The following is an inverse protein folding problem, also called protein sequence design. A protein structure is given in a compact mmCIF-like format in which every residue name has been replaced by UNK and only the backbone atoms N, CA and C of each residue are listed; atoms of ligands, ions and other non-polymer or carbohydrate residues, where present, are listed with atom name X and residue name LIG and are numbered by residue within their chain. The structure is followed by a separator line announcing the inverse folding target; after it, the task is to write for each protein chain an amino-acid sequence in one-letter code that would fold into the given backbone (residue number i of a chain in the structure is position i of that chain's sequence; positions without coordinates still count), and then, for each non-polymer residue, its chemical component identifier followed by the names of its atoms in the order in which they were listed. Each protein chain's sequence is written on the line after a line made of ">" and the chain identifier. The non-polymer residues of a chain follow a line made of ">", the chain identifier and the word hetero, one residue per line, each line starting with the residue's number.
data_IF_760199530719
#
_entry.id   IF_760199530719
#
_cell.length_a   1.000
_cell.length_b   1.000
_cell.length_c   1.000
_cell.angle_alpha   90.00
_cell.angle_beta   90.00
_cell.angle_gamma   90.00
#
_symmetry.space_group_name_H-M   'P 1'
#
loop_
_entity.id
_entity.type
_entity.pdbx_description
1 polymer ?
#
# COMPACT_ATOMS: atom_id res chain seq x y z
N UNK A 1 42.45 33.15 14.51
CA UNK A 1 41.16 32.94 13.46
C UNK A 1 40.42 31.78 13.61
N UNK A 2 39.30 31.91 14.49
CA UNK A 2 38.60 31.14 14.70
C UNK A 2 37.56 31.13 13.90
N UNK A 3 37.52 29.52 13.03
CA UNK A 3 36.65 28.66 12.54
C UNK A 3 35.29 28.93 12.50
N UNK A 4 34.21 29.28 12.58
CA UNK A 4 32.92 29.81 13.12
C UNK A 4 32.24 28.70 12.59
N UNK A 5 32.20 27.32 12.94
CA UNK A 5 31.86 25.73 12.49
C UNK A 5 29.65 26.39 12.07
N UNK A 6 29.54 26.35 11.26
CA UNK A 6 28.34 26.71 11.06
C UNK A 6 27.36 25.63 11.54
N UNK A 7 26.39 25.89 12.44
CA UNK A 7 25.18 25.00 12.96
C UNK A 7 25.52 23.37 11.29
N UNK A 8 25.35 22.68 11.61
CA UNK A 8 24.53 21.69 10.76
C UNK A 8 22.82 21.90 10.55
N UNK A 9 22.24 22.95 9.74
CA UNK A 9 20.69 23.26 9.47
C UNK A 9 20.56 21.74 8.56
N UNK A 10 20.12 20.56 9.79
CA UNK A 10 19.24 19.95 8.95
C UNK A 10 18.16 20.24 9.40
N UNK A 11 17.85 20.77 8.02
CA UNK A 11 16.26 21.48 7.61
C UNK A 11 15.23 21.04 8.15
N UNK A 12 14.49 21.33 9.30
CA UNK A 12 13.53 20.92 10.31
C UNK A 12 12.89 19.92 8.93
N UNK A 13 12.25 18.29 9.64
CA UNK A 13 11.60 17.96 8.25
C UNK A 13 10.24 19.05 8.37
N UNK A 14 9.83 18.28 6.76
CA UNK A 14 8.84 19.15 6.26
C UNK A 14 7.69 18.57 6.30
N UNK A 15 6.50 19.49 6.98
CA UNK A 15 5.09 19.21 7.61
C UNK A 15 4.14 20.10 6.83
N UNK A 16 3.16 19.42 6.96
CA UNK A 16 1.88 19.88 6.42
C UNK A 16 1.25 20.45 7.32
N UNK A 17 -0.03 20.93 7.05
CA UNK A 17 -0.74 21.83 7.79
C UNK A 17 -1.40 21.59 9.38
N UNK A 18 -1.11 20.57 9.60
CA UNK A 18 -1.45 19.52 10.71
C UNK A 18 -0.11 19.18 11.43
N UNK A 19 1.12 19.51 11.10
CA UNK A 19 1.92 18.82 11.67
C UNK A 19 2.74 17.71 11.06
N UNK A 20 2.10 17.09 9.53
CA UNK A 20 2.48 15.86 9.99
C UNK A 20 3.45 15.80 9.09
N UNK A 21 4.47 14.96 9.15
CA UNK A 21 6.03 14.59 7.83
C UNK A 21 5.54 14.04 6.91
N UNK A 22 6.48 14.14 5.99
CA UNK A 22 6.02 13.52 4.58
C UNK A 22 7.17 12.33 4.46
N UNK A 23 7.13 10.92 4.74
CA UNK A 23 7.61 10.03 4.90
C UNK A 23 7.53 8.60 4.16
N UNK A 24 6.38 8.28 3.59
CA UNK A 24 5.85 7.20 3.19
C UNK A 24 5.43 7.96 1.85
N UNK A 25 6.35 6.86 0.93
CA UNK A 25 6.05 7.34 -0.68
C UNK A 25 5.38 5.88 -0.77
N UNK A 26 3.98 6.11 -1.80
CA UNK A 26 3.31 4.79 -2.34
C UNK A 26 3.54 5.03 -4.06
N UNK A 27 4.34 4.23 -4.51
CA UNK A 27 4.54 4.71 -5.88
C UNK A 27 4.13 3.28 -7.08
N UNK A 28 2.85 3.60 -7.85
CA UNK A 28 2.43 2.99 -8.84
C UNK A 28 3.28 2.73 -9.48
N UNK A 29 3.53 1.31 -10.47
CA UNK A 29 4.37 1.50 -11.26
C UNK A 29 4.12 0.60 -12.47
N UNK A 30 2.75 0.70 -12.50
CA UNK A 30 1.68 -0.33 -13.55
C UNK A 30 0.26 0.31 -13.00
N UNK A 31 -0.73 0.45 -13.80
CA UNK A 31 -2.21 0.58 -13.42
C UNK A 31 -2.93 -1.00 -14.05
N UNK A 32 -2.18 -1.56 -15.14
CA UNK A 32 -2.83 -3.04 -15.45
C UNK A 32 -2.59 -3.80 -14.13
N UNK A 33 -3.70 -4.57 -13.99
CA UNK A 33 -3.87 -5.88 -12.85
C UNK A 33 -3.93 -6.74 -14.00
N UNK A 34 -3.66 -8.04 -13.36
CA UNK A 34 -4.21 -9.56 -13.71
C UNK A 34 -5.17 -9.99 -13.25
N UNK A 35 -5.87 -9.60 -11.79
CA UNK A 35 -7.20 -9.53 -11.55
C UNK A 35 -8.44 -8.81 -12.00
N UNK A 36 -9.65 -8.90 -11.27
CA UNK A 36 -11.08 -7.99 -11.56
C UNK A 36 -11.61 -7.72 -10.34
N UNK A 37 -10.96 -7.49 -9.40
CA UNK A 37 -11.77 -7.62 -7.92
C UNK A 37 -12.35 -6.92 -7.88
N UNK A 38 -13.95 -7.19 -7.63
CA UNK A 38 -15.05 -6.19 -7.72
C UNK A 38 -15.00 -5.06 -6.88
N UNK A 39 -14.09 -4.92 -5.98
CA UNK A 39 -14.24 -3.56 -5.11
C UNK A 39 -12.94 -2.46 -5.40
N UNK A 40 -12.52 -3.31 -6.42
CA UNK A 40 -11.10 -2.76 -6.98
C UNK A 40 -10.96 -2.35 -8.55
N UNK A 41 -10.47 -3.09 -9.10
CA UNK A 41 -10.69 -3.02 -10.80
C UNK A 41 -12.23 -3.61 -11.52
N UNK A 42 -13.29 -3.68 -11.14
CA UNK A 42 -14.30 -4.70 -11.68
C UNK A 42 -14.40 -4.96 -13.19
N UNK A 43 -14.49 -5.84 -13.61
CA UNK A 43 -14.19 -6.36 -15.30
C UNK A 43 -15.69 -5.51 -15.98
N UNK A 44 -16.97 -5.18 -15.44
CA UNK A 44 -18.00 -4.70 -16.20
C UNK A 44 -17.78 -2.97 -16.13
N UNK A 45 -16.53 -2.73 -15.23
CA UNK A 45 -16.30 -0.92 -15.73
C UNK A 45 -14.91 -0.79 -15.94
N UNK A 46 -14.46 -1.87 -15.91
CA UNK A 46 -12.87 -0.97 -16.23
C UNK A 46 -12.27 -2.29 -17.69
N UNK A 47 -12.06 -1.77 -18.60
CA UNK A 47 -11.54 -3.13 -19.68
C UNK A 47 -10.46 -3.54 -19.77
N UNK A 48 -10.31 -5.04 -20.19
CA UNK A 48 -9.37 -5.80 -20.13
C UNK A 48 -7.69 -5.75 -20.69
N UNK A 49 -7.55 -4.66 -21.51
CA UNK A 49 -6.59 -3.59 -21.97
C UNK A 49 -6.09 -2.55 -21.22
N UNK A 50 -6.78 -2.21 -19.80
CA UNK A 50 -6.71 -0.81 -19.43
C UNK A 50 -5.07 -0.98 -18.31
N UNK A 51 -4.71 0.26 -18.50
CA UNK A 51 -3.51 0.63 -17.91
C UNK A 51 -2.13 -0.59 -18.74
N UNK A 52 -2.19 -1.08 -19.66
CA UNK A 52 -0.88 -1.69 -20.99
C UNK A 52 -0.69 -1.29 -21.67
N UNK A 53 -0.80 0.00 -21.93
CA UNK A 53 -0.61 0.95 -22.53
C UNK A 53 0.98 1.75 -21.79
N UNK A 54 2.06 1.66 -22.29
CA UNK A 54 3.20 2.08 -21.69
C UNK A 54 4.15 3.63 -22.25
N UNK A 55 2.85 4.07 -23.24
CA UNK A 55 3.36 5.01 -23.45
C UNK A 55 3.45 6.41 -22.25
N UNK A 56 2.23 6.31 -21.35
CA UNK A 56 2.57 7.39 -20.24
C UNK A 56 2.83 7.42 -19.20
N UNK A 57 3.47 6.42 -19.39
CA UNK A 57 4.05 5.51 -18.10
C UNK A 57 5.64 5.95 -17.10
N UNK A 58 5.74 6.70 -16.22
CA UNK A 58 7.22 7.06 -16.05
C UNK A 58 8.11 5.45 -16.49
N UNK A 59 9.30 6.16 -16.80
CA UNK A 59 10.42 5.72 -16.97
C UNK A 59 11.24 4.83 -15.80
N UNK A 60 12.14 3.90 -15.75
CA UNK A 60 12.83 3.55 -14.37
C UNK A 60 13.88 5.03 -14.05
N UNK A 61 13.87 5.91 -15.30
CA UNK A 61 15.31 6.49 -14.67
C UNK A 61 14.21 7.92 -14.16
N UNK A 62 12.63 8.16 -14.78
CA UNK A 62 12.27 9.22 -14.21
C UNK A 62 11.50 8.65 -12.63
N UNK A 63 11.41 7.41 -12.19
CA UNK A 63 11.16 6.60 -11.21
C UNK A 63 12.15 7.04 -10.14
N UNK A 64 13.51 6.94 -10.68
CA UNK A 64 14.16 7.13 -9.65
C UNK A 64 15.04 8.45 -9.50
N UNK A 65 14.92 9.38 -10.52
CA UNK A 65 14.58 10.54 -10.13
C UNK A 65 13.59 11.09 -9.24
N UNK A 66 12.72 10.83 -9.68
CA UNK A 66 11.30 10.79 -8.83
C UNK A 66 11.46 10.73 -7.00
N UNK A 67 12.11 9.12 -7.32
CA UNK A 67 12.38 8.97 -5.72
C UNK A 67 13.47 9.48 -4.77
N UNK A 68 14.69 9.80 -5.41
CA UNK A 68 15.50 10.73 -5.47
C UNK A 68 15.02 12.34 -4.87
N UNK A 69 13.90 12.89 -5.72
CA UNK A 69 13.55 14.08 -5.06
C UNK A 69 12.16 13.86 -3.69
N UNK A 70 11.89 12.65 -3.83
CA UNK A 70 10.89 12.60 -2.58
C UNK A 70 12.08 11.80 -1.26
N UNK A 71 13.05 11.77 -1.42
CA UNK A 71 13.70 11.26 -0.44
C UNK A 71 14.78 12.56 0.22
N UNK A 72 14.99 13.52 -0.69
CA UNK A 72 15.41 15.09 -0.18
C UNK A 72 14.62 15.51 0.58
N UNK A 73 13.14 15.33 0.29
CA UNK A 73 12.03 15.94 1.28
C UNK A 73 11.34 15.25 2.32
N UNK A 74 12.21 14.35 3.04
CA UNK A 74 12.25 13.57 4.17
C UNK A 74 11.47 12.00 3.91
N UNK A 75 11.26 11.68 2.55
CA UNK A 75 10.87 10.11 2.25
C UNK A 75 11.88 9.08 2.83
N UNK A 76 11.45 8.12 3.74
CA UNK A 76 12.46 6.99 3.68
C UNK A 76 11.69 5.90 3.90
N UNK A 77 10.69 5.55 3.17
CA UNK A 77 9.68 4.33 2.98
C UNK A 77 9.26 4.34 1.32
N UNK A 78 8.88 3.71 0.71
CA UNK A 78 8.92 3.43 -0.27
C UNK A 78 8.02 2.25 -0.60
N UNK A 79 6.75 1.94 -0.41
CA UNK A 79 5.99 0.91 -1.45
C UNK A 79 5.96 0.83 -2.98
N UNK A 80 6.16 0.05 -3.59
CA UNK A 80 5.62 -0.54 -4.96
C UNK A 80 4.49 -1.19 -5.28
N UNK A 81 3.69 -0.41 -5.57
CA UNK A 81 2.44 -0.86 -5.85
C UNK A 81 2.16 -0.47 -7.87
N UNK A 82 0.36 -1.15 -7.76
CA UNK A 82 0.49 -0.63 -9.12
C UNK A 82 -1.08 -1.12 -8.92
N UNK A 83 -1.87 -1.47 -10.50
CA UNK A 83 -2.48 -2.46 -10.60
C UNK A 83 -1.80 -3.51 -9.65
N UNK A 84 -1.14 -4.71 -10.71
CA UNK A 84 -0.50 -5.90 -10.22
C UNK A 84 1.23 -5.38 -10.52
N UNK A 85 2.02 -4.99 -9.96
CA UNK A 85 3.32 -4.93 -9.84
C UNK A 85 4.38 -5.82 -10.96
N UNK A 86 4.03 -7.11 -10.51
CA UNK A 86 5.08 -7.98 -10.91
C UNK A 86 4.44 -8.26 -12.15
N UNK A 87 3.78 -7.38 -12.82
CA UNK A 87 3.36 -7.26 -14.76
C UNK A 87 4.23 -5.93 -15.27
N UNK A 88 5.23 -5.53 -14.23
CA UNK A 88 5.93 -4.34 -14.93
C UNK A 88 7.19 -5.31 -14.97
N UNK A 89 7.20 -5.42 -16.51
CA UNK A 89 8.57 -5.90 -17.26
C UNK A 89 9.97 -5.25 -16.23
N UNK A 90 10.99 -6.20 -15.91
CA UNK A 90 12.39 -5.56 -15.80
C UNK A 90 12.61 -5.15 -14.11
N UNK A 91 10.99 -5.28 -13.15
CA UNK A 91 10.79 -4.72 -12.08
C UNK A 91 12.17 -4.91 -10.92
N UNK A 92 12.85 -5.76 -10.98
CA UNK A 92 13.52 -6.43 -10.30
C UNK A 92 14.80 -4.87 -10.63
N UNK A 93 15.04 -4.64 -11.83
CA UNK A 93 16.05 -3.87 -12.63
C UNK A 93 15.53 -2.62 -11.76
N UNK A 94 14.48 -2.05 -11.52
CA UNK A 94 13.85 -0.70 -10.68
C UNK A 94 14.07 -1.12 -9.02
N UNK A 95 13.78 -2.30 -8.65
CA UNK A 95 14.30 -2.56 -7.24
C UNK A 95 15.70 -2.48 -7.07
N UNK A 96 16.65 -2.94 -8.06
CA UNK A 96 17.71 -2.39 -7.71
C UNK A 96 18.44 -1.43 -7.54
N UNK A 97 17.93 -0.34 -8.56
CA UNK A 97 17.96 0.90 -8.86
C UNK A 97 17.71 1.72 -7.49
N UNK A 98 16.95 1.65 -6.97
CA UNK A 98 15.99 2.02 -5.66
C UNK A 98 16.63 1.75 -4.84
N UNK A 99 17.21 0.79 -4.70
CA UNK A 99 18.17 -0.30 -3.28
C UNK A 99 19.05 0.76 -3.04
N UNK A 100 19.39 1.28 -4.32
CA UNK A 100 21.14 2.00 -4.05
C UNK A 100 20.66 3.76 -3.41
N UNK A 101 19.45 3.68 -3.33
CA UNK A 101 19.43 5.27 -2.96
C UNK A 101 19.37 5.12 -1.76
N UNK A 102 20.35 6.15 -0.98
CA UNK A 102 21.26 6.64 0.43
C UNK A 102 19.42 7.40 0.67
N UNK A 103 19.12 7.08 2.18
CA UNK A 103 18.29 7.44 2.56
C UNK A 103 17.18 6.44 2.94
N UNK A 104 16.91 5.70 1.85
CA UNK A 104 15.83 5.10 1.94
C UNK A 104 16.12 3.55 2.59
N UNK A 105 15.14 3.94 4.15
CA UNK A 105 15.13 2.48 5.05
C UNK A 105 14.37 1.56 5.05
N UNK A 106 13.37 1.29 4.04
CA UNK A 106 12.48 0.65 3.80
C UNK A 106 11.90 0.24 2.53
N UNK A 107 12.35 -0.53 1.71
CA UNK A 107 11.52 -0.70 0.38
C UNK A 107 10.50 -1.71 0.20
N UNK A 108 9.29 -1.44 -0.47
CA UNK A 108 8.57 -3.17 0.05
C UNK A 108 7.90 -2.67 -1.40
N UNK A 109 6.78 -4.20 -1.12
CA UNK A 109 6.07 -4.29 -2.48
C UNK A 109 4.83 -5.22 -2.12
N UNK A 110 3.66 -4.54 -2.35
CA UNK A 110 2.03 -4.96 -2.53
C UNK A 110 1.78 -6.03 -3.44
N UNK A 111 1.50 -6.52 -3.61
CA UNK A 111 1.44 -7.75 -4.39
C UNK A 111 -0.08 -8.39 -4.83
N UNK A 112 -0.49 -9.45 -5.73
CA UNK A 112 -1.84 -10.18 -5.42
C UNK A 112 -1.12 -11.92 -5.07
N UNK A 113 0.11 -11.74 -5.51
CA UNK A 113 1.37 -13.46 -5.34
C UNK A 113 1.19 -13.96 -6.09
N UNK A 114 -0.01 -13.89 -7.42
CA UNK A 114 0.07 -14.93 -8.24
C UNK A 114 1.39 -14.82 -9.39
N UNK A 115 1.83 -14.17 -9.27
CA UNK A 115 3.07 -13.96 -10.32
C UNK A 115 4.30 -14.00 -9.28
N UNK A 116 4.48 -14.17 -7.93
CA UNK A 116 5.58 -14.34 -6.87
C UNK A 116 6.26 -15.13 -6.91
N UNK A 117 6.00 -16.84 -7.49
CA UNK A 117 6.86 -17.89 -7.53
C UNK A 117 7.84 -17.46 -8.85
N UNK A 118 8.03 -17.27 -9.46
CA UNK A 118 8.83 -17.02 -10.96
C UNK A 118 9.60 -15.88 -10.46
N UNK A 119 9.43 -14.76 -9.46
CA UNK A 119 10.03 -13.93 -9.17
C UNK A 119 10.72 -13.72 -8.29
N UNK A 120 10.69 -13.95 -6.71
CA UNK A 120 10.72 -14.22 -5.59
C UNK A 120 12.53 -13.89 -5.27
N UNK A 121 12.83 -14.72 -6.42
CA UNK A 121 13.98 -15.23 -5.86
C UNK A 121 14.96 -13.49 -6.35
N UNK A 122 14.69 -13.43 -8.16
CA UNK A 122 15.07 -11.79 -8.17
C UNK A 122 14.62 -10.87 -7.43
N UNK A 123 13.34 -10.58 -7.04
CA UNK A 123 13.25 -9.37 -6.43
C UNK A 123 13.99 -9.66 -4.86
N UNK A 124 14.06 -10.40 -4.17
CA UNK A 124 15.41 -10.76 -3.26
C UNK A 124 16.46 -10.39 -3.60
N UNK A 125 17.33 -10.72 -4.74
CA UNK A 125 18.62 -10.03 -5.08
C UNK A 125 18.56 -8.84 -5.50
N UNK A 126 17.70 -8.01 -6.17
CA UNK A 126 17.57 -7.13 -6.23
C UNK A 126 17.87 -5.85 -5.18
N UNK A 127 17.57 -6.61 -4.03
CA UNK A 127 17.48 -5.94 -2.50
C UNK A 127 16.29 -5.98 -1.74
N UNK A 128 15.13 -6.05 -2.69
CA UNK A 128 13.47 -6.08 -2.02
C UNK A 128 13.13 -6.81 -0.56
N UNK A 129 13.01 -5.77 0.69
CA UNK A 129 13.60 -6.04 1.83
C UNK A 129 12.18 -6.71 2.04
N UNK A 130 10.78 -6.22 1.70
CA UNK A 130 9.25 -6.49 2.45
C UNK A 130 8.31 -6.87 1.48
N UNK A 131 7.14 -7.85 1.61
CA UNK A 131 6.76 -8.07 0.62
C UNK A 131 5.43 -8.33 1.34
N UNK A 132 4.26 -7.57 0.76
CA UNK A 132 2.76 -7.85 1.47
C UNK A 132 1.80 -8.38 0.53
N UNK A 133 1.21 -9.52 0.45
CA UNK A 133 0.52 -10.20 -0.01
C UNK A 133 -0.96 -9.91 -0.10
N UNK A 134 -1.79 -9.31 -1.00
CA UNK A 134 -2.87 -9.36 -1.23
C UNK A 134 -3.90 -10.92 -1.01
N UNK A 135 -4.76 -11.39 -0.10
CA UNK A 135 -5.43 -12.65 -0.58
C UNK A 135 -6.80 -12.23 0.45
N UNK A 136 -8.15 -12.08 -0.38
CA UNK A 136 -9.05 -12.03 0.33
C UNK A 136 -9.58 -13.50 0.98
N UNK A 137 -9.45 -14.39 0.33
CA UNK A 137 -10.25 -15.48 1.02
C UNK A 137 -9.24 -16.96 0.80
N UNK A 138 -9.22 -17.88 1.28
CA UNK A 138 -8.99 -19.24 1.06
C UNK A 138 -9.78 -20.45 0.74
N UNK A 139 -10.56 -20.13 0.69
CA UNK A 139 -11.70 -20.95 -0.23
C UNK A 139 -11.16 -20.63 -1.55
N UNK A 140 -10.98 -21.79 -2.53
CA UNK A 140 -10.84 -21.41 -3.85
C UNK A 140 -11.69 -20.63 -4.74
N UNK A 141 -13.08 -21.20 -4.28
CA UNK A 141 -14.06 -20.64 -5.14
C UNK A 141 -14.08 -18.95 -5.18
N UNK A 142 -14.42 -19.02 -3.81
CA UNK A 142 -14.87 -17.84 -3.36
C UNK A 142 -13.25 -16.55 -3.69
N UNK A 143 -12.29 -17.31 -3.57
CA UNK A 143 -11.18 -16.38 -4.24
C UNK A 143 -11.03 -16.07 -5.67
N UNK A 144 -10.99 -17.23 -6.14
CA UNK A 144 -11.60 -17.51 -7.65
C UNK A 144 -12.71 -15.99 -8.15
N UNK A 145 -13.92 -16.20 -7.56
CA UNK A 145 -14.98 -15.11 -7.45
C UNK A 145 -14.29 -13.87 -7.01
N UNK A 146 -14.18 -13.78 -6.17
CA UNK A 146 -13.68 -12.03 -5.54
C UNK A 146 -12.12 -11.47 -6.47
N UNK A 147 -11.26 -12.35 -6.90
CA UNK A 147 -10.39 -11.89 -8.23
C UNK A 147 -10.81 -11.51 -9.32
N UNK A 148 -12.63 -11.91 -10.19
CA UNK A 148 -12.93 -11.48 -10.93
C UNK A 148 -12.76 -12.38 -12.09
N UNK A 149 -13.09 -14.05 -11.57
CA UNK A 149 -13.11 -15.42 -11.87
C UNK A 149 -11.32 -15.87 -12.64
N UNK A 150 -10.55 -14.76 -12.06
CA UNK A 150 -9.10 -14.77 -12.87
C UNK A 150 -7.79 -15.54 -11.82
N UNK A 151 -8.37 -15.37 -10.67
CA UNK A 151 -7.56 -15.82 -9.44
C UNK A 151 -7.39 -17.34 -8.98
N UNK A 152 -6.08 -18.07 -8.92
CA UNK A 152 -5.98 -19.24 -8.54
C UNK A 152 -5.24 -19.09 -7.11
N UNK A 153 -5.87 -19.32 -5.76
CA UNK A 153 -5.71 -19.18 -4.69
C UNK A 153 -4.11 -20.35 -4.27
N UNK A 154 -4.23 -21.37 -4.94
CA UNK A 154 -2.85 -22.43 -5.14
C UNK A 154 -1.63 -21.66 -5.90
N UNK A 155 -1.88 -20.47 -6.94
CA UNK A 155 -0.36 -20.00 -7.15
C UNK A 155 -0.38 -19.04 -6.16
N UNK A 156 -1.08 -18.21 -5.08
CA UNK A 156 -0.93 -17.36 -4.73
C UNK A 156 0.06 -17.68 -2.93
N UNK A 157 -0.51 -19.07 -2.71
CA UNK A 157 0.46 -19.95 -1.75
C UNK A 157 1.61 -20.58 -2.45
N UNK A 158 1.71 -21.02 -3.36
CA UNK A 158 3.15 -21.50 -4.53
C UNK A 158 4.06 -20.01 -4.29
N UNK A 159 3.10 -18.65 -4.34
CA UNK A 159 3.92 -17.71 -4.87
C UNK A 159 4.79 -17.48 -2.80
N UNK A 160 3.69 -17.39 -2.31
CA UNK A 160 4.24 -17.31 -1.04
C UNK A 160 5.18 -18.21 -0.25
N UNK A 161 5.64 -19.29 -0.46
CA UNK A 161 6.27 -20.84 -0.15
C UNK A 161 7.76 -20.14 -1.23
N UNK A 162 7.60 -20.07 -2.41
CA UNK A 162 8.85 -19.31 -3.13
C UNK A 162 9.73 -18.25 -2.31
N UNK A 163 8.48 -17.07 -1.52
CA UNK A 163 9.02 -15.91 -1.03
C UNK A 163 9.51 -16.41 -0.09
N UNK A 164 9.19 -17.31 0.86
CA UNK A 164 9.64 -18.11 2.28
C UNK A 164 11.15 -18.47 1.65
N UNK A 165 11.62 -19.51 0.60
CA UNK A 165 12.50 -19.91 0.53
C UNK A 165 14.02 -18.83 -0.64
N UNK A 166 13.30 -17.97 -0.65
CA UNK A 166 14.06 -17.08 -1.72
C UNK A 166 14.33 -16.10 -0.21
N UNK A 167 13.78 -16.50 1.40
CA UNK A 167 14.35 -15.53 2.29
C UNK A 167 13.40 -14.23 2.47
N UNK A 168 12.39 -14.24 2.02
CA UNK A 168 11.30 -13.51 2.74
C UNK A 168 10.62 -14.13 4.00
N UNK A 169 11.37 -14.16 5.11
CA UNK A 169 11.00 -14.98 6.68
C UNK A 169 9.07 -14.45 6.84
N UNK A 170 8.97 -13.24 6.90
CA UNK A 170 8.30 -12.26 7.47
C UNK A 170 6.96 -11.65 6.20
N UNK A 171 6.60 -12.16 5.73
CA UNK A 171 5.65 -11.60 4.80
C UNK A 171 4.19 -11.10 5.24
N UNK A 172 3.70 -9.99 4.96
CA UNK A 172 2.40 -9.67 5.44
C UNK A 172 1.11 -9.78 4.17
N UNK A 173 0.55 -10.32 4.97
CA UNK A 173 -0.99 -10.71 4.59
C UNK A 173 -1.98 -9.88 4.56
N UNK A 174 -2.97 -9.16 3.80
CA UNK A 174 -3.78 -8.27 3.52
C UNK A 174 -5.12 -9.00 2.93
N UNK A 175 -6.14 -9.02 3.85
CA UNK A 175 -7.18 -9.11 3.59
C UNK A 175 -8.19 -8.01 3.62
N UNK A 176 -8.93 -7.62 2.60
CA UNK A 176 -10.23 -6.82 2.72
C UNK A 176 -11.51 -7.81 3.10
N UNK A 177 -12.07 -7.53 4.13
CA UNK A 177 -12.87 -8.01 4.73
C UNK A 177 -14.47 -7.61 4.25
N UNK A 178 -15.32 -8.03 3.47
CA UNK A 178 -16.87 -7.49 3.22
C UNK A 178 -17.67 -8.20 3.85
N UNK A 179 -18.87 -7.72 4.54
CA UNK A 179 -20.11 -8.61 5.34
C UNK A 179 -21.15 -9.10 3.87
N UNK A 180 -21.55 -10.60 4.03
CA UNK A 180 -22.12 -11.20 3.47
C UNK A 180 -21.17 -11.83 1.98
N UNK A 181 -19.94 -11.79 2.06
CA UNK A 181 -19.23 -11.82 1.13
C UNK A 181 -17.66 -12.71 1.74
N UNK A 182 -16.92 -12.60 1.98
CA UNK A 182 -15.68 -13.45 2.79
C UNK A 182 -15.65 -13.16 4.32
N UNK A 183 -16.82 -12.32 5.14
CA UNK A 183 -16.01 -12.31 6.49
C UNK A 183 -16.16 -14.14 7.17
N UNK A 184 -16.41 -14.87 6.41
CA UNK A 184 -16.76 -16.45 7.03
C UNK A 184 -15.10 -16.93 6.47
N UNK A 185 -13.95 -16.58 5.69
CA UNK A 185 -13.17 -16.76 5.81
C UNK A 185 -11.80 -16.00 6.48
N UNK A 186 -12.24 -15.47 7.05
CA UNK A 186 -11.27 -14.94 8.91
C UNK A 186 -10.67 -15.47 9.52
N UNK A 187 -11.21 -16.29 10.10
CA UNK A 187 -11.39 -17.76 11.10
C UNK A 187 -10.28 -18.69 10.29
N UNK A 188 -10.58 -19.27 9.12
CA UNK A 188 -9.36 -19.63 8.28
C UNK A 188 -8.18 -19.20 8.12
N UNK A 189 -8.34 -18.07 7.41
CA UNK A 189 -7.64 -17.26 7.53
C UNK A 189 -5.87 -17.20 8.58
N UNK A 190 -6.78 -16.99 9.86
CA UNK A 190 -6.23 -16.68 10.93
C UNK A 190 -5.62 -18.00 10.91
N UNK A 191 -6.48 -19.44 11.22
CA UNK A 191 -5.92 -20.77 11.64
C UNK A 191 -4.71 -20.84 10.66
N UNK A 192 -4.73 -20.51 8.95
CA UNK A 192 -3.44 -20.91 8.34
C UNK A 192 -2.56 -20.44 8.61
N UNK A 193 -1.99 -19.22 8.58
CA UNK A 193 -0.99 -18.33 9.05
C UNK A 193 -0.84 -18.08 10.30
N UNK A 194 -1.46 -18.14 11.60
CA UNK A 194 -1.10 -18.31 12.98
C UNK A 194 0.05 -19.29 13.27
N UNK A 195 1.37 -18.82 13.43
CA UNK A 195 2.16 -19.76 14.03
C UNK A 195 3.16 -19.78 12.64
N UNK A 196 3.15 -19.53 11.48
CA UNK A 196 3.85 -19.33 10.33
C UNK A 196 5.20 -18.33 10.07
N UNK A 197 4.94 -17.66 11.32
CA UNK A 197 5.44 -16.48 11.29
C UNK A 197 5.63 -14.91 10.22
N UNK A 198 4.17 -15.05 9.34
CA UNK A 198 3.46 -14.77 8.71
C UNK A 198 2.34 -13.52 9.48
N UNK A 199 1.82 -11.96 9.12
CA UNK A 199 1.36 -11.29 9.71
C UNK A 199 0.32 -11.34 8.90
N UNK A 200 -1.10 -11.63 9.45
CA UNK A 200 -1.96 -11.44 8.51
C UNK A 200 -2.66 -9.80 9.33
N UNK A 201 -3.14 -9.05 8.61
CA UNK A 201 -3.91 -8.24 8.58
C UNK A 201 -5.51 -7.75 7.85
N UNK A 202 -6.44 -7.53 8.89
CA UNK A 202 -7.47 -7.29 8.28
C UNK A 202 -7.72 -6.12 8.01
N UNK A 203 -8.83 -5.73 6.87
CA UNK A 203 -8.62 -4.36 6.47
C UNK A 203 -10.53 -3.97 6.41
N UNK A 204 -10.47 -2.95 6.77
CA UNK A 204 -11.87 -2.48 6.70
C UNK A 204 -12.28 -2.22 5.44
N UNK A 205 -13.25 -2.80 4.52
CA UNK A 205 -13.83 -2.30 2.89
C UNK A 205 -13.91 -0.59 3.42
N UNK A 206 -13.51 -0.01 2.19
CA UNK A 206 -13.74 1.07 2.49
C UNK A 206 -14.45 2.11 1.18
N UNK A 207 -15.07 3.14 1.27
CA UNK A 207 -15.10 4.07 0.20
C UNK A 207 -14.48 4.92 -0.72
N UNK A 208 -13.59 3.87 -1.15
CA UNK A 208 -12.15 4.06 -1.56
C UNK A 208 -12.75 4.89 -3.64
N UNK A 209 -12.48 5.14 -4.40
CA UNK A 209 -12.63 5.12 -5.98
C UNK A 209 -14.01 5.36 -5.93
N UNK A 210 -14.96 5.33 -7.19
CA UNK A 210 -16.14 5.33 -7.81
C UNK A 210 -16.61 3.96 -8.48
N UNK A 211 -15.51 3.31 -8.44
CA UNK A 211 -16.06 1.49 -8.90
C UNK A 211 -16.30 0.65 -8.14
N UNK A 212 -16.06 0.25 -6.75
CA UNK A 212 -15.76 -0.46 -6.04
C UNK A 212 -17.45 -0.94 -5.39
N UNK A 213 -18.60 -0.37 -5.38
CA UNK A 213 -20.28 -0.44 -5.22
C UNK A 213 -19.97 -0.26 -2.98
N UNK A 214 -19.66 0.31 -2.86
CA UNK A 214 -19.04 0.29 -1.73
C UNK A 214 -20.87 1.10 -0.77
N UNK A 215 -20.96 -0.06 0.30
CA UNK A 215 -21.85 0.66 1.15
C UNK A 215 -21.52 0.40 2.80
N UNK A 216 -22.07 1.59 3.72
CA UNK A 216 -21.60 1.40 5.36
C UNK A 216 -22.20 -0.17 5.77
N UNK A 217 -23.25 -0.69 4.84
CA UNK A 217 -24.22 -2.17 5.87
C UNK A 217 -23.12 -3.30 5.35
N UNK A 218 -21.91 -2.84 4.19
CA UNK A 218 -20.84 -4.04 3.63
C UNK A 218 -19.69 -3.97 4.79
N UNK A 219 -19.37 -2.71 5.17
CA UNK A 219 -18.36 -3.17 6.55
C UNK A 219 -18.21 -3.77 7.55
N UNK A 220 -17.81 -4.69 7.46
CA UNK A 220 -17.21 -5.22 8.82
C UNK A 220 -16.31 -4.55 9.58
N UNK A 221 -16.57 -4.48 11.10
CA UNK A 221 -15.59 -3.49 11.51
C UNK A 221 -14.70 -4.28 12.16
N UNK A 222 -13.30 -3.59 12.38
CA UNK A 222 -12.05 -4.28 13.51
C UNK A 222 -12.28 -4.55 14.59
N UNK A 223 -13.54 -4.38 15.02
CA UNK A 223 -13.43 -4.49 16.93
C UNK A 223 -14.24 -5.83 16.52
N UNK A 224 -15.48 -5.92 15.41
CA UNK A 224 -16.05 -7.17 15.29
C UNK A 224 -15.51 -8.09 14.90
N UNK A 225 -14.30 -7.88 14.31
CA UNK A 225 -13.18 -9.09 13.84
C UNK A 225 -12.21 -9.47 14.90
N UNK A 226 -12.19 -8.51 15.51
CA UNK A 226 -11.49 -8.88 16.86
C UNK A 226 -11.90 -9.39 17.82
N UNK A 227 -13.48 -9.23 17.97
CA UNK A 227 -14.30 -9.88 18.81
C UNK A 227 -14.10 -11.49 18.80
N UNK A 228 -14.19 -12.00 17.44
CA UNK A 228 -14.42 -13.07 16.90
C UNK A 228 -13.37 -14.07 16.83
N UNK A 229 -12.03 -13.34 16.92
CA UNK A 229 -10.42 -13.91 16.40
C UNK A 229 -10.42 -14.60 18.29
N UNK A 230 -10.66 -13.72 18.80
CA UNK A 230 -10.33 -13.15 20.27
C UNK A 230 -10.96 -14.47 21.18
N UNK A 231 -12.26 -14.76 20.55
CA UNK A 231 -13.03 -15.48 21.26
C UNK A 231 -12.37 -16.81 20.98
N UNK A 232 -12.04 -17.13 19.81
CA UNK A 232 -10.93 -18.34 19.79
C UNK A 232 -9.66 -18.56 19.99
N UNK A 233 -8.49 -17.61 19.30
CA UNK A 233 -7.65 -17.16 20.47
C UNK A 233 -7.59 -15.97 20.84
N UNK A 234 -7.15 -16.13 22.09
CA UNK A 234 -6.80 -14.82 23.02
C UNK A 234 -5.71 -14.16 22.69
N UNK A 235 -6.45 -12.78 22.39
CA UNK A 235 -5.22 -11.70 21.56
C UNK A 235 -5.17 -10.60 23.00
N UNK A 236 -3.78 -10.00 23.23
CA UNK A 236 -3.16 -9.20 23.56
C UNK A 236 -2.62 -8.15 22.78
N UNK A 237 -2.87 -6.76 23.58
CA UNK A 237 -2.87 -5.68 22.38
C UNK A 237 -1.13 -5.51 22.50
N UNK A 238 -0.28 -4.97 21.38
CA UNK A 238 1.21 -4.79 21.16
C UNK A 238 1.39 -3.56 20.99
N UNK A 239 2.49 -2.39 20.99
CA UNK A 239 2.83 -1.07 20.47
C UNK A 239 2.60 -1.17 19.04
N UNK A 240 2.80 0.03 19.04
CA UNK A 240 2.85 0.28 17.24
C UNK A 240 4.29 0.13 17.33
N UNK A 241 4.89 -0.13 16.08
CA UNK A 241 6.19 -0.64 16.02
C UNK A 241 7.27 1.28 15.49
N UNK A 242 5.93 2.22 14.71
CA UNK A 242 6.18 3.75 14.29
C UNK A 242 5.53 4.44 14.56
N UNK A 243 5.52 5.96 14.86
CA UNK A 243 4.61 6.87 14.83
C UNK A 243 3.69 6.51 12.98
N UNK A 244 2.50 6.74 13.40
CA UNK A 244 1.45 6.44 11.99
C UNK A 244 1.46 4.99 11.75
N UNK A 245 1.70 4.12 12.47
CA UNK A 245 1.63 2.70 11.90
C UNK A 245 -0.15 2.32 11.78
N UNK A 246 -0.75 2.01 10.68
CA UNK A 246 -2.01 2.16 10.62
C UNK A 246 -2.71 1.19 11.24
N UNK A 247 -1.47 -0.31 11.48
CA UNK A 247 -2.42 -1.52 11.77
C UNK A 247 -2.55 -1.25 12.94
N UNK A 248 -3.28 -1.30 14.01
CA UNK A 248 -3.37 -2.07 15.41
C UNK A 248 -3.17 -3.36 15.23
N UNK A 249 -2.09 -4.03 15.99
CA UNK A 249 -1.27 -4.97 16.22
C UNK A 249 -1.61 -5.28 17.80
N UNK A 250 -2.10 -7.10 17.68
CA UNK A 250 -2.53 -8.24 18.61
C UNK A 250 -1.90 -9.35 18.39
N UNK A 251 -0.69 -9.55 19.92
CA UNK A 251 -0.21 -10.68 19.91
C UNK A 251 -1.55 -12.14 19.93
N UNK A 252 -1.21 -13.24 19.55
CA UNK A 252 -1.79 -14.33 20.04
C UNK A 252 -1.51 -14.92 21.79
N UNK A 253 -2.10 -14.99 22.54
CA UNK A 253 -1.59 -15.08 24.09
C UNK A 253 -0.96 -16.51 23.88
N UNK A 254 -1.04 -17.42 23.29
CA UNK A 254 -0.53 -18.70 22.90
C UNK A 254 0.98 -18.61 22.44
N UNK A 255 1.77 -17.02 21.99
CA UNK A 255 3.09 -17.04 21.48
C UNK A 255 2.80 -17.52 19.87
N UNK A 256 1.66 -17.62 19.39
CA UNK A 256 1.95 -18.27 17.85
C UNK A 256 1.82 -16.92 16.59
N UNK A 257 2.65 -15.55 17.41
CA UNK A 257 2.71 -14.50 16.17
C UNK A 257 1.38 -13.79 16.54
N UNK A 258 1.30 -12.89 15.35
CA UNK A 258 0.67 -11.86 15.59
C UNK A 258 -0.55 -11.31 14.80
N UNK A 259 -1.68 -10.69 14.55
CA UNK A 259 -2.60 -10.02 13.47
C UNK A 259 -2.86 -8.93 13.85
N UNK A 260 -3.41 -7.71 12.73
CA UNK A 260 -3.11 -6.26 12.53
C UNK A 260 -4.55 -6.03 12.36
N UNK A 261 -4.90 -5.21 12.91
CA UNK A 261 -6.35 -4.53 11.76
C UNK A 261 -6.33 -3.21 11.84
N UNK A 262 -6.56 -2.74 10.45
CA UNK A 262 -6.67 -1.32 9.57
C UNK A 262 -7.78 -1.26 9.88
N UNK A 263 -8.59 -0.28 10.56
CA UNK A 263 -9.97 0.47 11.35
C UNK A 263 -10.09 1.84 10.33
N UNK A 264 -10.25 1.49 8.84
CA UNK A 264 -10.17 2.31 7.84
C UNK A 264 -10.79 3.28 7.98
N UNK A 265 -12.08 2.53 8.29
CA UNK A 265 -13.73 3.34 8.36
C UNK A 265 -13.85 3.71 9.91
N UNK A 266 -14.19 3.10 10.59
CA UNK A 266 -14.14 2.95 12.37
C UNK A 266 -13.59 3.84 13.23
N UNK A 267 -12.23 3.87 12.59
CA UNK A 267 -11.14 4.40 13.54
C UNK A 267 -10.32 5.18 12.69
N UNK A 268 -10.49 6.35 12.39
CA UNK A 268 -9.99 7.11 11.09
C UNK A 268 -8.71 7.37 11.79
N UNK A 269 -7.63 7.41 10.67
CA UNK A 269 -6.14 7.93 11.35
C UNK A 269 -5.77 9.02 10.42
N UNK A 270 -6.13 9.90 9.87
CA UNK A 270 -5.31 10.59 9.21
C UNK A 270 -5.02 11.82 10.02
N UNK A 271 -4.79 12.03 11.46
CA UNK A 271 -4.03 12.79 12.25
C UNK A 271 -2.25 12.94 12.48
N UNK A 272 -2.01 10.96 12.14
CA UNK A 272 -0.61 10.61 11.82
C UNK A 272 -0.38 10.37 10.32
N UNK A 273 -0.98 10.71 9.43
CA UNK A 273 -1.00 9.83 8.55
C UNK A 273 0.29 10.85 7.28
N UNK A 274 1.27 10.37 7.13
CA UNK A 274 2.62 10.80 6.58
C UNK A 274 3.01 10.09 5.03
N UNK A 275 1.67 9.82 4.09
CA UNK A 275 2.21 9.42 3.04
C UNK A 275 1.54 10.21 2.02
N UNK A 276 2.25 10.08 0.82
CA UNK A 276 2.10 10.41 -0.84
C UNK A 276 2.05 9.25 -1.34
N UNK A 277 1.47 9.57 -2.55
CA UNK A 277 1.16 8.50 -3.38
C UNK A 277 1.18 9.49 -5.23
N UNK A 278 2.35 8.56 -5.65
CA UNK A 278 2.26 8.81 -6.97
C UNK A 278 1.39 7.77 -7.99
N UNK A 279 0.95 8.31 -9.11
CA UNK A 279 0.60 6.87 -9.58
C UNK A 279 1.54 6.77 -11.22
N UNK A 280 1.60 5.28 -11.63
CA UNK A 280 2.20 5.47 -12.80
C UNK A 280 2.74 6.05 -13.99
N UNK A 281 1.47 6.92 -14.58
CA UNK A 281 1.42 8.09 -15.22
C UNK A 281 2.37 9.71 -13.97
N UNK A 282 2.46 9.35 -13.10
CA UNK A 282 3.66 10.61 -12.87
C UNK A 282 2.05 11.61 -11.92
N UNK A 283 1.08 10.96 -11.84
CA UNK A 283 0.55 12.33 -10.77
C UNK A 283 0.36 11.93 -9.41
N UNK A 284 0.61 13.40 -8.43
CA UNK A 284 0.85 13.22 -7.26
C UNK A 284 -0.61 13.13 -6.72
N UNK A 285 -0.78 12.22 -5.45
CA UNK A 285 -2.28 12.52 -4.54
C UNK A 285 -1.57 12.66 -2.91
N UNK A 286 -2.37 13.48 -2.18
CA UNK A 286 -1.79 13.38 -0.85
C UNK A 286 -2.65 12.69 0.32
N UNK A 287 -3.67 12.17 -0.89
CA UNK A 287 -5.33 11.35 -0.02
C UNK A 287 -5.45 10.02 -0.83
N UNK A 288 -5.46 8.92 -0.60
CA UNK A 288 -6.19 8.16 -1.45
C UNK A 288 -7.88 8.54 -1.99
N UNK A 289 -8.26 9.40 -1.22
CA UNK A 289 -9.58 9.95 -1.40
C UNK A 289 -9.77 10.98 -2.50
N UNK A 290 -8.42 11.63 -3.08
CA UNK A 290 -8.36 12.29 -3.47
C UNK A 290 -9.39 12.68 -5.09
N UNK A 291 -9.54 14.10 -5.07
CA UNK A 291 -10.47 13.81 -6.51
C UNK A 291 -9.59 14.65 -8.01
N UNK A 292 -8.09 14.65 -7.50
CA UNK A 292 -7.66 15.11 -8.66
C UNK A 292 -5.77 14.75 -8.39
N UNK A 293 -5.16 14.39 -9.19
CA UNK A 293 -3.76 14.40 -8.41
C UNK A 293 -2.72 16.05 -9.60
N UNK A 294 -1.53 16.22 -9.17
CA UNK A 294 -0.78 17.00 -9.58
C UNK A 294 0.10 16.35 -10.34
N UNK A 295 0.32 16.85 -11.60
CA UNK A 295 1.25 16.34 -12.70
C UNK A 295 2.17 16.52 -12.39
N UNK A 296 3.46 15.85 -12.19
CA UNK A 296 4.82 16.17 -11.75
C UNK A 296 5.54 15.86 -12.96
N UNK A 297 5.36 15.52 -13.98
CA UNK A 297 6.14 15.42 -15.22
C UNK A 297 6.72 16.75 -15.31
N UNK A 298 6.06 17.98 -15.81
CA UNK A 298 6.97 19.14 -15.70
C UNK A 298 7.97 19.32 -14.67
N UNK A 299 7.57 19.35 -13.60
CA UNK A 299 8.79 19.32 -12.27
C UNK A 299 9.98 17.97 -12.39
N UNK A 300 9.30 16.89 -13.13
CA UNK A 300 10.89 15.78 -13.13
C UNK A 300 11.44 16.46 -14.01
N UNK A 301 10.94 16.93 -15.33
CA UNK A 301 11.79 17.59 -16.15
C UNK A 301 12.91 18.36 -16.20
N UNK A 302 13.05 18.91 -14.90
CA UNK A 302 13.61 19.94 -13.96
C UNK A 302 14.72 18.90 -13.06
N UNK A 303 14.79 17.73 -13.27
CA UNK A 303 15.28 16.98 -12.43
C UNK A 303 15.10 16.83 -10.85
N UNK A 304 15.86 15.93 -10.06
CA UNK A 304 15.52 16.12 -8.66
C UNK A 304 15.33 17.14 -7.13
N UNK A 305 15.99 18.09 -7.91
CA UNK A 305 16.18 19.53 -7.45
C UNK A 305 14.61 20.59 -7.41
N UNK A 306 14.41 20.39 -8.74
CA UNK A 306 13.28 21.24 -9.33
C UNK A 306 12.16 20.51 -8.41
N UNK A 307 11.92 19.09 -8.83
CA UNK A 307 11.28 18.31 -8.18
C UNK A 307 10.81 18.63 -6.70
N UNK A 308 11.79 18.46 -6.06
CA UNK A 308 11.83 18.14 -4.52
C UNK A 308 11.33 19.75 -3.90
N UNK A 309 11.44 21.01 -4.56
CA UNK A 309 10.51 22.42 -4.34
C UNK A 309 9.07 22.45 -4.85
N UNK A 310 8.57 21.65 -5.76
CA UNK A 310 7.74 21.11 -6.03
C UNK A 310 6.60 20.53 -4.85
N UNK A 311 7.91 19.36 -5.01
CA UNK A 311 7.74 18.62 -3.38
C UNK A 311 6.91 19.43 -1.92
N UNK A 312 8.06 20.20 -1.71
CA UNK A 312 8.06 21.13 -0.23
C UNK A 312 6.75 21.88 -0.45
N UNK A 313 6.57 22.79 -1.56
CA UNK A 313 5.11 24.16 -1.62
C UNK A 313 4.02 23.38 -1.82
N UNK A 314 3.98 21.48 -2.38
CA UNK A 314 2.46 21.24 -2.13
C UNK A 314 2.54 20.30 -0.85
N UNK A 315 3.63 19.52 -0.02
CA UNK A 315 3.02 18.68 0.94
C UNK A 315 2.69 20.12 2.30
N UNK A 316 3.62 21.33 2.34
CA UNK A 316 3.25 22.55 3.30
C UNK A 316 1.36 22.84 2.91
N UNK A 317 1.23 22.98 1.77
CA UNK A 317 0.18 23.19 1.73
C UNK A 317 -1.36 22.03 2.25
N UNK A 318 -0.80 20.34 2.59
CA UNK A 318 -1.86 19.23 2.57
C UNK A 318 -2.45 19.40 3.54
N UNK A 319 -3.68 19.41 3.35
CA UNK A 319 -4.77 19.67 4.42
C UNK A 319 -6.00 18.57 4.76
N UNK A 320 -5.58 17.18 3.89
CA UNK A 320 -5.77 15.99 3.44
C UNK A 320 -6.29 15.47 5.09
N UNK A 321 -7.41 15.19 5.00
CA UNK A 321 -8.06 14.52 6.39
C UNK A 321 -9.58 14.05 6.04
N UNK A 322 -9.99 13.35 4.34
CA UNK A 322 -11.04 12.77 4.31
C UNK A 322 -11.49 12.14 5.63
N UNK A 323 -11.04 10.74 5.73
CA UNK A 323 -11.57 9.78 6.74
C UNK A 323 -12.20 10.40 7.97
N UNK A 324 -11.52 11.59 8.60
CA UNK A 324 -12.28 12.04 9.67
C UNK A 324 -13.58 13.02 9.80
N UNK A 325 -13.38 13.51 8.74
CA UNK A 325 -14.41 14.41 8.29
C UNK A 325 -15.74 14.25 7.35
N UNK A 326 -15.38 12.84 6.96
CA UNK A 326 -16.58 12.26 6.21
C UNK A 326 -17.71 12.60 6.18
N UNK A 327 -18.08 12.46 7.48
CA UNK A 327 -19.58 12.39 7.99
C UNK A 327 -20.29 13.88 8.38
N UNK A 328 -19.37 14.59 7.55
CA UNK A 328 -19.66 16.14 7.71
C UNK A 328 -18.96 16.22 6.09
N UNK A 329 -18.83 16.64 5.30
CA UNK A 329 -18.46 16.25 4.37
C UNK A 329 -19.10 15.49 2.71
N UNK A 330 -20.22 16.56 2.21
CA UNK A 330 -20.95 15.44 1.21
C UNK A 330 -19.60 14.83 -0.06
N UNK A 331 -19.96 13.65 -0.73
CA UNK A 331 -19.01 12.90 -1.72
C UNK A 331 -19.36 14.04 -2.89
N UNK A 332 -18.13 14.83 -3.12
CA UNK A 332 -18.43 15.50 -4.40
C UNK A 332 -17.11 15.19 -5.49
N UNK A 333 -17.96 14.83 -6.62
CA UNK A 333 -16.96 14.72 -8.19
C UNK A 333 -17.06 13.22 -8.00
N UNK A 334 -15.82 12.41 -8.90
CA UNK A 334 -15.06 11.19 -9.33
C UNK A 334 -14.23 11.29 -8.46
N UNK A 335 -13.47 10.31 -7.59
CA UNK A 335 -12.42 10.24 -6.97
C UNK A 335 -11.43 9.03 -7.35
N UNK A 336 -10.15 9.36 -7.32
CA UNK A 336 -9.25 8.22 -8.07
C UNK A 336 -9.35 7.04 -7.45
N UNK A 337 -9.16 6.26 -8.14
CA UNK A 337 -9.19 4.92 -8.09
C UNK A 337 -8.13 4.06 -7.23
N UNK A 338 -8.99 3.02 -7.04
CA UNK A 338 -7.37 2.19 -6.02
C UNK A 338 -6.41 1.79 -6.37
N UNK A 339 -6.64 1.16 -7.91
CA UNK A 339 -5.65 0.47 -8.24
C UNK A 339 -4.96 1.33 -9.34
N UNK A 340 -4.80 2.95 -9.34
CA UNK A 340 -3.90 3.75 -10.05
C UNK A 340 -3.29 4.20 -8.86
N UNK A 341 -3.11 4.28 -7.51
CA UNK A 341 -2.20 5.00 -6.61
C UNK A 341 -1.45 4.00 -5.35
N UNK A 342 -2.25 2.89 -5.61
CA UNK A 342 -2.60 1.68 -4.40
C UNK A 342 -3.25 1.47 -3.35
N UNK A 343 -4.21 0.83 -2.59
CA UNK A 343 -4.85 0.57 -1.43
C UNK A 343 -3.73 1.22 -0.31
#
# INVERSE_FOLDING_TARGET
>A
MSALLLPNLTTAPMQDRYGRPLRDLRLSVIEACNFRCGYCMPADRVPDDYGFDAQQRLSFDQLETLVHAFVSVGVTKVRLTGGEPLLRRDLPSLIARLTAIDGIEDLALTTNGALLARQAVALRQAGLRRITVSMDALDPELFKRMSGDRGDIAQVLAGIAAAEQAGFQRLKINCVVQRGVNEDQVLPLVEHFRGTGHVLRFIEFMDVGSCNGWTADAVVTSAQLHKRIHARWPLAPLDANYTGEVAQRHAFADGAGEVGFVSSVSVPFCGDCQRARVSADGHLYTCLFASQGHDLKPALAEGAHGLSEHLRARWTMRGDRYSEVRASTPRRGKRVEMFLIGG
#
